data_IF_772305063021
#
_entry.id   IF_772305063021
#
_cell.length_a   1.000
_cell.length_b   1.000
_cell.length_c   1.000
_cell.angle_alpha   90.00
_cell.angle_beta   90.00
_cell.angle_gamma   90.00
#
_symmetry.space_group_name_H-M   'P 1'
#
loop_
_entity.id
_entity.type
_entity.pdbx_description
1 polymer ?
#
# COMPACT_ATOMS: atom_id res chain seq x y z
N UNK A 1 6.59 -18.23 -3.65
CA UNK A 1 5.80 -18.35 -5.13
C UNK A 1 3.88 -17.85 -4.90
N UNK A 2 3.40 -18.44 -3.66
CA UNK A 2 2.14 -18.08 -3.38
C UNK A 2 2.08 -16.75 -3.70
N UNK A 3 2.41 -15.97 -2.94
CA UNK A 3 2.64 -14.11 -2.82
C UNK A 3 2.70 -13.36 -4.57
N UNK A 4 3.22 -13.99 -5.36
CA UNK A 4 3.68 -13.92 -6.80
C UNK A 4 2.41 -14.33 -7.51
N UNK A 5 1.94 -15.21 -6.93
CA UNK A 5 0.58 -16.07 -7.72
C UNK A 5 -0.40 -14.66 -7.65
N UNK A 6 -0.40 -14.53 -6.58
CA UNK A 6 -1.91 -13.53 -5.64
C UNK A 6 -1.50 -12.24 -6.36
N UNK A 7 -0.30 -11.66 -7.35
CA UNK A 7 0.08 -10.03 -7.47
C UNK A 7 -0.13 -10.50 -9.12
N UNK A 8 0.15 -11.55 -9.29
CA UNK A 8 0.22 -11.73 -11.00
C UNK A 8 -1.48 -11.94 -11.02
N UNK A 9 -2.59 -13.03 -10.54
CA UNK A 9 -3.62 -12.72 -10.69
C UNK A 9 -4.66 -11.87 -10.48
N UNK A 10 -4.06 -10.62 -9.55
CA UNK A 10 -4.58 -8.96 -9.22
C UNK A 10 -4.35 -8.54 -10.67
N UNK A 11 -3.38 -8.70 -11.00
CA UNK A 11 -2.99 -8.05 -12.37
C UNK A 11 -4.22 -8.24 -13.27
N UNK A 12 -4.39 -9.35 -13.29
CA UNK A 12 -5.26 -10.17 -14.28
C UNK A 12 -6.66 -9.05 -14.19
N UNK A 13 -7.07 -9.11 -12.67
CA UNK A 13 -8.53 -8.49 -12.69
C UNK A 13 -8.21 -7.05 -13.06
N UNK A 14 -7.26 -6.50 -12.97
CA UNK A 14 -7.12 -4.97 -13.37
C UNK A 14 -7.40 -5.23 -14.98
N UNK A 15 -6.68 -6.19 -15.43
CA UNK A 15 -6.56 -6.05 -16.93
C UNK A 15 -8.22 -6.25 -17.52
N UNK A 16 -8.98 -7.21 -16.97
CA UNK A 16 -9.98 -7.85 -17.43
C UNK A 16 -11.26 -6.47 -16.89
N UNK A 17 -11.02 -5.51 -16.43
CA UNK A 17 -11.64 -4.42 -16.29
C UNK A 17 -11.41 -3.36 -16.53
N UNK A 18 -10.33 -3.09 -16.79
CA UNK A 18 -9.68 -2.04 -18.11
C UNK A 18 -10.10 -2.67 -19.49
N UNK A 19 -9.76 -3.99 -19.82
CA UNK A 19 -10.81 -4.66 -21.66
C UNK A 19 -12.23 -4.70 -21.40
N UNK A 20 -12.42 -4.88 -20.40
CA UNK A 20 -14.30 -4.84 -20.29
C UNK A 20 -14.31 -3.01 -20.33
N UNK A 21 -14.31 -2.30 -20.08
CA UNK A 21 -14.72 -0.55 -20.21
C UNK A 21 -15.75 -0.64 -18.79
N UNK A 22 -15.34 -1.47 -17.88
CA UNK A 22 -16.28 -1.36 -16.38
C UNK A 22 -15.38 -1.23 -15.44
N UNK A 23 -15.65 0.34 -14.66
CA UNK A 23 -14.74 0.07 -13.17
C UNK A 23 -15.63 -0.79 -12.68
N UNK A 24 -14.66 -1.54 -11.63
CA UNK A 24 -15.58 -2.23 -10.20
C UNK A 24 -16.50 -0.86 -9.20
N UNK A 25 -16.76 -1.51 -7.78
CA UNK A 25 -17.44 -1.02 -7.21
C UNK A 25 -15.68 -0.29 -6.25
N UNK A 26 -16.21 0.76 -5.49
CA UNK A 26 -15.09 1.44 -4.91
C UNK A 26 -14.30 0.18 -3.94
N UNK A 27 -15.05 -0.24 -3.40
CA UNK A 27 -14.67 -1.44 -2.14
C UNK A 27 -13.85 -2.57 -3.08
N UNK A 28 -14.30 -2.86 -3.88
CA UNK A 28 -14.28 -4.13 -4.67
C UNK A 28 -12.74 -3.63 -5.20
N UNK A 29 -12.82 -2.62 -6.12
CA UNK A 29 -11.34 -1.96 -6.79
C UNK A 29 -10.31 -2.01 -5.73
N UNK A 30 -10.58 -1.29 -4.75
CA UNK A 30 -9.30 -1.36 -3.57
C UNK A 30 -9.00 -2.28 -2.98
N UNK A 31 -9.99 -3.86 -2.90
CA UNK A 31 -9.60 -4.59 -2.31
C UNK A 31 -8.65 -5.19 -3.46
N UNK A 32 -8.40 -5.38 -4.47
CA UNK A 32 -7.49 -5.96 -5.85
C UNK A 32 -6.18 -4.95 -5.93
N UNK A 33 -6.65 -3.83 -5.67
CA UNK A 33 -6.05 -2.16 -5.92
C UNK A 33 -4.50 -2.47 -4.40
N UNK A 34 -5.03 -2.80 -3.56
CA UNK A 34 -4.22 -3.14 -2.22
C UNK A 34 -3.31 -4.00 -2.72
N UNK A 35 -3.63 -5.43 -3.55
CA UNK A 35 -2.47 -6.29 -3.88
C UNK A 35 -1.70 -6.04 -4.95
N UNK A 36 -2.36 -4.97 -6.02
CA UNK A 36 -1.46 -4.77 -7.36
C UNK A 36 -0.81 -4.00 -6.74
N UNK A 37 -0.48 -3.23 -5.68
CA UNK A 37 0.23 -1.67 -5.37
C UNK A 37 1.99 -2.62 -5.41
N UNK A 38 1.47 -4.05 -4.84
CA UNK A 38 3.00 -5.01 -4.93
C UNK A 38 3.43 -4.58 -3.35
N UNK A 39 2.92 -3.65 -2.35
CA UNK A 39 3.57 -3.67 -1.14
C UNK A 39 3.27 -4.70 -0.61
N UNK A 40 2.10 -5.91 -0.39
CA UNK A 40 2.28 -7.08 0.43
C UNK A 40 3.13 -8.21 -0.19
N UNK A 41 3.68 -8.22 -1.56
CA UNK A 41 4.80 -8.33 -1.60
C UNK A 41 5.76 -8.35 -1.26
N UNK A 42 6.24 -7.24 -1.46
CA UNK A 42 7.33 -6.39 -0.84
C UNK A 42 7.87 -7.21 0.35
N UNK A 43 6.44 -6.60 1.36
CA UNK A 43 6.76 -6.63 2.86
C UNK A 43 6.75 -7.92 2.91
N UNK A 44 6.07 -8.88 3.08
CA UNK A 44 6.13 -10.16 3.17
C UNK A 44 7.52 -10.56 2.64
N UNK A 45 8.18 -10.40 1.75
CA UNK A 45 9.83 -10.64 1.65
C UNK A 45 10.35 -10.24 2.97
N UNK A 46 10.09 -9.30 3.29
CA UNK A 46 11.02 -8.38 4.17
C UNK A 46 10.56 -9.34 5.36
N UNK A 47 8.66 -9.36 6.15
CA UNK A 47 8.72 -10.36 6.80
C UNK A 47 10.14 -11.38 6.91
N UNK A 48 9.54 -12.26 6.05
CA UNK A 48 10.76 -13.60 6.16
C UNK A 48 12.23 -13.05 6.12
N UNK A 49 12.49 -12.44 5.83
CA UNK A 49 13.74 -12.08 5.22
C UNK A 49 14.35 -11.60 7.06
N UNK A 50 13.48 -10.93 8.01
CA UNK A 50 13.89 -10.41 9.49
C UNK A 50 13.69 -11.93 10.07
N UNK A 51 13.58 -12.94 9.90
CA UNK A 51 13.43 -14.39 10.38
C UNK A 51 12.28 -14.04 11.29
N UNK A 52 11.42 -13.46 10.81
CA UNK A 52 9.90 -13.83 11.37
C UNK A 52 9.29 -15.34 11.32
N UNK A 53 9.77 -16.37 11.56
CA UNK A 53 9.18 -17.50 11.54
C UNK A 53 8.07 -17.59 12.62
N UNK A 54 6.78 -18.21 12.23
CA UNK A 54 6.00 -18.42 13.08
C UNK A 54 6.12 -19.70 13.88
N UNK A 55 6.89 -19.46 14.19
CA UNK A 55 7.02 -21.06 14.77
C UNK A 55 6.03 -21.68 15.81
N UNK A 56 5.51 -23.17 15.15
CA UNK A 56 4.63 -23.97 15.36
C UNK A 56 3.20 -24.07 14.49
N UNK A 57 3.82 -24.23 13.40
CA UNK A 57 2.84 -25.58 12.56
C UNK A 57 3.70 -26.68 12.08
N UNK A 58 3.03 -27.69 12.84
CA UNK A 58 3.83 -29.06 13.29
C UNK A 58 4.36 -29.23 11.68
N UNK A 59 5.26 -30.21 11.70
CA UNK A 59 5.70 -30.76 10.36
C UNK A 59 5.20 -31.74 9.76
N UNK A 60 3.80 -31.82 10.16
CA UNK A 60 2.57 -32.64 9.29
C UNK A 60 1.58 -32.23 9.44
N UNK A 61 1.33 -31.02 7.95
CA UNK A 61 0.94 -30.99 6.57
C UNK A 61 0.51 -30.67 5.69
N UNK A 62 0.90 -31.16 4.31
CA UNK A 62 0.69 -30.19 3.25
C UNK A 62 -0.15 -29.29 3.10
N UNK A 63 0.36 -28.16 2.99
CA UNK A 63 -0.14 -27.02 2.16
C UNK A 63 -0.86 -25.77 3.47
N UNK A 64 -0.01 -25.27 4.44
CA UNK A 64 -0.36 -24.62 5.28
C UNK A 64 0.47 -23.01 4.68
N UNK A 65 -0.72 -22.25 4.72
CA UNK A 65 -0.30 -20.86 4.19
C UNK A 65 -0.06 -20.24 5.37
N UNK A 66 1.36 -19.46 5.39
CA UNK A 66 2.04 -18.62 6.59
C UNK A 66 0.94 -17.57 6.36
N UNK A 67 -0.03 -17.67 7.43
CA UNK A 67 -0.80 -16.36 7.42
C UNK A 67 0.24 -14.84 7.62
N UNK A 68 -0.12 -13.97 6.87
CA UNK A 68 0.56 -12.92 6.75
C UNK A 68 0.15 -11.93 7.93
N UNK A 69 0.76 -11.03 8.76
CA UNK A 69 0.33 -10.06 9.80
C UNK A 69 -0.75 -9.17 9.07
N UNK A 70 -1.51 -8.87 9.45
CA UNK A 70 -2.66 -7.67 8.94
C UNK A 70 -2.10 -6.39 8.53
N UNK A 71 -0.65 -5.95 9.73
CA UNK A 71 0.36 -4.68 9.55
C UNK A 71 0.29 -4.66 7.79
N UNK A 72 0.55 -5.83 7.44
CA UNK A 72 1.29 -5.28 5.90
C UNK A 72 -0.01 -5.25 5.02
N UNK A 73 -0.95 -5.64 5.12
CA UNK A 73 -2.28 -5.12 4.56
C UNK A 73 -2.71 -3.44 4.76
N UNK A 74 -2.58 -3.59 5.98
CA UNK A 74 -3.25 -2.11 6.59
C UNK A 74 -1.66 -0.83 5.48
N UNK A 75 -0.18 -1.37 6.04
CA UNK A 75 0.63 -0.42 5.11
C UNK A 75 0.46 -0.30 3.56
N UNK A 76 -0.08 -1.49 3.14
CA UNK A 76 0.12 -1.28 1.33
C UNK A 76 -1.57 -0.54 0.84
N UNK A 77 -2.59 -0.56 2.21
CA UNK A 77 -4.06 0.05 1.78
C UNK A 77 -3.83 1.19 1.98
N UNK A 78 -3.10 2.16 2.89
CA UNK A 78 -2.79 3.11 3.46
C UNK A 78 -1.50 3.63 1.81
N UNK A 79 -0.58 2.70 1.66
CA UNK A 79 0.44 3.16 0.26
C UNK A 79 -0.82 3.21 -1.31
N UNK A 80 -1.95 2.56 -1.15
CA UNK A 80 -2.89 2.61 -2.53
C UNK A 80 -3.35 3.46 -2.76
N UNK A 81 -4.31 3.84 -1.32
CA UNK A 81 -5.01 5.17 -0.86
C UNK A 81 -4.10 6.40 -1.26
N UNK A 82 -2.87 6.75 -1.06
CA UNK A 82 -2.13 7.53 -0.99
C UNK A 82 -1.50 7.81 -2.53
N UNK A 83 -1.30 6.74 -3.63
CA UNK A 83 -1.17 7.01 -5.02
C UNK A 83 -2.22 6.99 -5.87
N UNK A 84 -3.80 6.84 -5.46
CA UNK A 84 -4.53 7.22 -5.92
C UNK A 84 -5.05 8.56 -5.46
N UNK A 85 -4.41 9.25 -4.43
CA UNK A 85 -5.15 10.53 -4.28
C UNK A 85 -4.71 11.35 -5.60
N UNK A 86 -3.05 10.87 -6.22
CA UNK A 86 -2.70 11.77 -7.21
C UNK A 86 -4.01 11.70 -8.16
N UNK A 87 -3.77 12.81 -9.02
CA UNK A 87 -5.37 12.68 -10.38
C UNK A 87 -4.12 12.44 -11.58
N UNK A 88 -4.79 11.04 -12.43
CA UNK A 88 -3.86 10.78 -13.82
C UNK A 88 -3.05 11.91 -14.54
N UNK A 89 -3.32 13.08 -14.38
CA UNK A 89 -2.47 14.57 -15.13
C UNK A 89 -1.38 14.34 -14.12
N UNK A 90 -1.80 14.50 -12.57
CA UNK A 90 -0.51 14.40 -11.84
C UNK A 90 0.48 13.70 -12.33
N UNK A 91 0.38 12.22 -13.05
CA UNK A 91 1.30 10.81 -13.08
C UNK A 91 1.62 10.82 -14.20
N UNK A 92 1.36 12.13 -15.65
CA UNK A 92 1.18 12.11 -16.73
C UNK A 92 0.84 10.53 -17.92
N UNK A 93 -0.32 9.99 -16.54
CA UNK A 93 -1.02 8.66 -17.17
C UNK A 93 -1.75 9.27 -18.48
N UNK A 94 -2.19 8.31 -19.16
CA UNK A 94 -3.03 8.15 -20.18
C UNK A 94 -4.64 7.93 -19.82
N UNK A 95 -5.14 7.73 -18.32
CA UNK A 95 -6.12 7.41 -17.46
C UNK A 95 -6.71 6.60 -17.23
N UNK A 96 -6.01 5.21 -17.69
CA UNK A 96 -6.59 3.74 -17.76
C UNK A 96 -6.08 2.85 -16.88
N UNK A 97 -5.77 3.00 -16.07
CA UNK A 97 -5.64 2.47 -14.90
C UNK A 97 -6.77 2.77 -13.58
N UNK A 98 -7.46 3.77 -14.10
CA UNK A 98 -8.50 3.72 -13.15
C UNK A 98 -7.87 4.17 -11.33
N UNK A 99 -8.63 4.95 -11.07
CA UNK A 99 -8.21 5.08 -9.28
C UNK A 99 -9.53 4.36 -8.52
N UNK A 100 -9.23 4.29 -6.83
CA UNK A 100 -10.32 4.47 -5.52
C UNK A 100 -10.94 5.57 -5.51
N UNK A 101 -10.37 6.72 -6.02
CA UNK A 101 -11.67 7.87 -6.16
C UNK A 101 -12.19 8.63 -7.07
N UNK A 102 -12.13 7.72 -8.47
CA UNK A 102 -12.94 7.70 -9.47
C UNK A 102 -14.15 6.94 -9.27
N UNK A 103 -13.31 5.22 -8.63
CA UNK A 103 -14.68 4.70 -8.08
C UNK A 103 -15.51 5.44 -7.30
N UNK A 104 -15.29 5.68 -5.94
CA UNK A 104 -16.02 6.08 -5.39
C UNK A 104 -16.72 7.37 -5.66
N UNK A 105 -16.16 8.21 -6.64
CA UNK A 105 -17.42 9.53 -7.63
C UNK A 105 -18.16 8.54 -8.15
N UNK A 106 -18.18 7.65 -8.87
CA UNK A 106 -19.14 6.78 -10.00
C UNK A 106 -19.98 6.65 -9.24
N UNK A 107 -19.77 5.59 -7.80
CA UNK A 107 -20.45 5.38 -6.83
C UNK A 107 -21.89 6.65 -5.87
N UNK A 108 -20.88 7.71 -5.66
CA UNK A 108 -21.43 8.73 -5.07
C UNK A 108 -21.72 9.96 -6.12
N UNK A 109 -22.66 9.73 -7.04
CA UNK A 109 -23.00 10.92 -8.11
C UNK A 109 -23.40 12.15 -6.88
N UNK A 110 -23.09 13.23 -7.21
CA UNK A 110 -22.99 14.33 -6.95
C UNK A 110 -21.73 14.41 -5.82
N UNK A 111 -20.89 13.43 -5.70
CA UNK A 111 -19.64 14.24 -4.79
C UNK A 111 -18.78 15.01 -5.71
N UNK A 112 -18.08 15.94 -5.66
CA UNK A 112 -17.11 16.88 -5.90
C UNK A 112 -15.94 15.99 -5.46
N UNK A 113 -14.88 16.17 -6.82
CA UNK A 113 -13.03 15.29 -6.59
C UNK A 113 -12.62 15.79 -4.97
N UNK A 114 -13.07 17.36 -5.12
CA UNK A 114 -12.52 17.44 -3.14
C UNK A 114 -13.31 16.85 -2.41
N UNK A 115 -14.59 16.74 -2.32
CA UNK A 115 -15.00 15.56 -1.22
C UNK A 115 -14.78 14.08 -0.93
N UNK A 116 -14.19 13.59 -2.38
CA UNK A 116 -13.81 12.47 -2.87
C UNK A 116 -12.21 12.53 -1.77
N UNK A 117 -11.46 13.33 -2.41
CA UNK A 117 -9.68 13.52 -1.38
C UNK A 117 -10.48 13.34 -0.09
N UNK A 118 -11.24 14.16 0.58
CA UNK A 118 -11.13 14.61 1.73
C UNK A 118 -11.95 13.19 2.28
N UNK A 119 -12.48 12.27 1.95
CA UNK A 119 -13.30 10.92 2.19
C UNK A 119 -11.61 9.93 2.32
N UNK A 120 -11.27 9.89 1.46
CA UNK A 120 -9.49 9.47 1.33
C UNK A 120 -9.00 9.60 2.08
N UNK A 121 -8.84 10.86 2.45
CA UNK A 121 -8.00 11.30 3.21
C UNK A 121 -8.64 10.66 5.31
N UNK A 122 -9.80 10.83 5.32
CA UNK A 122 -10.15 10.53 6.42
C UNK A 122 -10.31 8.74 6.20
N UNK A 123 -10.23 8.05 5.48
CA UNK A 123 -9.37 6.79 5.43
C UNK A 123 -8.65 6.63 5.97
N UNK A 124 -7.49 6.82 5.02
CA UNK A 124 -6.13 7.38 5.59
C UNK A 124 -5.99 7.57 7.40
N UNK A 125 -6.28 8.28 7.68
CA UNK A 125 -6.35 8.99 9.16
C UNK A 125 -6.70 7.34 10.03
N UNK A 126 -7.97 6.90 9.64
CA UNK A 126 -8.28 5.54 10.23
C UNK A 126 -7.62 4.29 10.20
N UNK A 127 -6.75 4.30 8.80
CA UNK A 127 -5.99 3.61 8.77
C UNK A 127 -4.73 3.07 9.84
N UNK A 128 -4.07 4.45 9.77
CA UNK A 128 -3.00 4.74 10.71
C UNK A 128 -3.27 4.49 12.19
N UNK A 129 -4.19 4.68 12.89
CA UNK A 129 -5.04 4.51 14.19
C UNK A 129 -5.10 3.08 14.18
N UNK A 130 -5.38 2.77 12.98
CA UNK A 130 -5.60 0.92 13.18
C UNK A 130 -4.21 0.22 13.27
N UNK A 131 -3.47 1.24 12.24
CA UNK A 131 -2.27 0.65 12.61
C UNK A 131 -0.95 0.57 13.49
N UNK A 132 -0.85 1.70 14.31
CA UNK A 132 -0.44 1.74 15.70
C UNK A 132 -0.90 1.29 16.48
N UNK A 133 -2.47 0.95 16.72
CA UNK A 133 -3.11 0.04 17.30
C UNK A 133 -2.31 -2.09 17.39
N UNK A 134 -2.22 -2.14 16.12
CA UNK A 134 -2.01 -3.60 15.60
C UNK A 134 -0.78 -3.35 16.54
N UNK A 135 0.37 -2.37 16.35
CA UNK A 135 1.87 -2.32 16.60
C UNK A 135 2.04 -2.01 18.36
N UNK A 136 1.11 -2.04 18.63
CA UNK A 136 0.89 -1.22 20.10
C UNK A 136 0.54 -2.47 21.10
N UNK A 137 -0.28 -3.32 20.63
CA UNK A 137 -0.69 -4.61 21.26
C UNK A 137 0.33 -5.91 21.22
N UNK A 138 0.29 -6.86 21.91
CA UNK A 138 0.81 -8.10 22.00
C UNK A 138 0.42 -8.80 20.96
N UNK A 139 1.40 -8.63 20.42
CA UNK A 139 1.83 -9.56 19.51
C UNK A 139 2.60 -10.29 19.04
N UNK A 140 2.86 -11.59 18.19
CA UNK A 140 4.31 -12.42 18.56
C UNK A 140 5.24 -11.83 16.70
N UNK A 141 4.97 -10.70 16.32
CA UNK A 141 5.94 -10.42 15.40
C UNK A 141 7.20 -9.56 16.27
N UNK A 142 8.35 -9.50 15.52
CA UNK A 142 9.37 -8.97 16.21
C UNK A 142 9.58 -7.24 16.26
N UNK A 143 9.25 -6.12 17.39
CA UNK A 143 9.78 -4.61 17.23
C UNK A 143 10.48 -4.35 15.89
N UNK A 144 10.99 -4.94 15.89
CA UNK A 144 12.07 -4.44 14.57
C UNK A 144 11.35 -4.54 12.68
N UNK A 145 10.31 -5.53 13.06
CA UNK A 145 9.49 -6.00 11.47
C UNK A 145 8.50 -4.55 11.94
N UNK A 146 7.64 -4.66 12.91
CA UNK A 146 6.60 -3.69 13.20
C UNK A 146 7.23 -2.18 12.71
N UNK A 147 8.31 -1.91 13.62
CA UNK A 147 8.76 -0.39 12.96
C UNK A 147 9.37 -0.39 11.40
N UNK A 148 9.87 -1.57 10.70
CA UNK A 148 9.69 -1.30 9.48
C UNK A 148 8.53 -1.32 8.30
N UNK A 149 7.32 -2.04 9.31
CA UNK A 149 5.88 -1.41 8.79
C UNK A 149 5.62 -0.27 9.13
N UNK A 150 5.97 0.38 9.98
CA UNK A 150 5.57 2.02 10.03
C UNK A 150 6.57 3.34 9.40
N UNK A 151 7.60 2.58 9.37
CA UNK A 151 8.25 3.67 8.33
C UNK A 151 8.23 3.34 7.09
N UNK A 152 8.01 2.04 6.42
CA UNK A 152 7.38 2.22 5.39
C UNK A 152 5.54 2.92 5.01
N UNK A 153 5.32 2.94 5.75
CA UNK A 153 3.43 3.53 5.98
C UNK A 153 4.57 5.41 6.18
N UNK A 154 4.96 5.65 6.65
CA UNK A 154 5.50 7.01 6.59
C UNK A 154 6.24 7.28 5.12
N UNK A 155 7.31 6.93 4.58
CA UNK A 155 7.45 6.62 3.35
C UNK A 155 6.20 6.77 2.43
N UNK A 156 5.61 6.36 2.19
CA UNK A 156 4.63 6.28 1.38
C UNK A 156 3.88 8.35 1.43
N UNK A 157 4.03 8.02 2.38
CA UNK A 157 3.32 10.10 2.65
C UNK A 157 4.17 10.80 2.15
N UNK A 158 5.49 10.66 2.25
CA UNK A 158 6.60 11.36 1.44
C UNK A 158 6.63 11.23 -0.22
N UNK A 159 6.23 10.05 -0.52
CA UNK A 159 6.09 10.13 -1.92
C UNK A 159 5.38 10.49 -2.74
N UNK A 160 4.12 10.38 -1.96
CA UNK A 160 2.46 10.79 -2.53
C UNK A 160 2.32 12.21 -2.48
N UNK A 161 3.22 12.79 -1.38
CA UNK A 161 2.32 14.29 -0.99
C UNK A 161 2.35 14.95 -2.17
N UNK A 162 1.50 15.08 -2.96
CA UNK A 162 1.40 15.86 -4.36
C UNK A 162 1.07 17.49 -3.70
N UNK A 163 0.45 17.76 -2.81
CA UNK A 163 -0.06 19.32 -1.90
C UNK A 163 1.44 20.14 -2.45
N UNK A 164 2.62 19.54 -1.99
CA UNK A 164 3.45 19.81 -2.35
C UNK A 164 3.90 19.58 -3.88
N UNK A 165 4.74 20.14 -5.26
CA UNK A 165 4.78 19.77 -6.24
C UNK A 165 6.96 19.01 -5.84
N UNK A 166 6.94 19.01 -4.75
CA UNK A 166 8.17 18.23 -4.51
C UNK A 166 8.41 17.30 -3.58
N UNK A 167 7.40 16.39 -3.62
CA UNK A 167 7.46 15.12 -3.20
C UNK A 167 8.69 13.86 -3.52
N UNK A 168 9.08 14.00 -4.67
CA UNK A 168 10.25 13.55 -5.22
C UNK A 168 11.96 14.33 -4.61
N UNK A 169 11.39 15.47 -4.66
CA UNK A 169 12.56 16.29 -4.59
C UNK A 169 13.08 16.38 -3.18
N UNK A 170 11.69 16.08 -2.09
CA UNK A 170 11.82 15.94 -1.11
C UNK A 170 12.84 14.52 -0.11
N UNK A 171 12.47 13.50 -1.35
CA UNK A 171 12.80 12.26 -0.97
C UNK A 171 14.51 11.94 -1.49
N UNK A 172 14.67 13.19 -2.67
CA UNK A 172 15.57 12.99 -3.05
C UNK A 172 16.84 13.73 -2.49
N UNK A 173 16.44 14.73 -1.51
CA UNK A 173 17.23 15.41 -0.71
C UNK A 173 17.27 14.72 0.38
N UNK A 174 16.44 13.76 0.91
CA UNK A 174 16.69 13.07 2.21
C UNK A 174 17.98 11.70 1.70
N UNK A 175 17.73 11.36 0.76
CA UNK A 175 18.64 10.45 -0.27
C UNK A 175 19.65 10.58 -0.26
N UNK A 176 20.22 12.34 -0.79
CA UNK A 176 21.30 12.72 -0.60
C UNK A 176 21.95 12.97 0.46
N UNK A 177 20.99 13.65 1.67
CA UNK A 177 21.57 13.61 3.27
C UNK A 177 22.10 12.23 4.01
N UNK A 178 21.87 10.97 3.36
CA UNK A 178 22.02 9.83 4.02
C UNK A 178 23.61 9.11 2.83
N UNK A 179 23.48 10.40 1.84
CA UNK A 179 24.91 9.71 0.99
C UNK A 179 25.68 10.06 1.60
N UNK A 180 25.81 11.87 1.66
CA UNK A 180 26.92 12.62 1.67
C UNK A 180 27.40 12.69 3.54
N UNK A 181 27.22 11.70 4.15
CA UNK A 181 27.90 11.56 5.50
C UNK A 181 28.78 10.71 5.17
N UNK A 182 29.03 10.05 4.28
CA UNK A 182 30.29 9.08 4.14
C UNK A 182 31.74 9.31 3.01
N UNK A 183 31.89 11.10 2.42
CA UNK A 183 32.87 11.31 1.99
C UNK A 183 34.04 11.78 2.97
N UNK A 184 33.92 11.34 4.35
CA UNK A 184 35.03 12.49 4.99
C UNK A 184 35.15 11.16 6.39
N UNK A 185 36.19 10.38 6.24
CA UNK A 185 37.02 10.10 6.77
C UNK A 185 38.07 9.35 6.17
#
# INVERSE_FOLDING_TARGET
MLQWANLCNAFLVEFQWNASGKLPKADDYLKNAIITSGAPLVLAHLFFLMGQNIANQSMDSEKEQVQLPNTIFLVAEILRLWDDLGCAQDENQEGYDGSYVECYLRENQGSSYQSAREHVMELISKLWKLLNKECLSPCPISAPFLEACVNAAKMVSLMYNYEDKHGLGLLQDYMKSFSCDHETL
#
